data_IF_952593175519
#
_entry.id   IF_952593175519
#
_cell.length_a   1.000
_cell.length_b   1.000
_cell.length_c   1.000
_cell.angle_alpha   90.00
_cell.angle_beta   90.00
_cell.angle_gamma   90.00
#
_symmetry.space_group_name_H-M   'P 1'
#
loop_
_entity.id
_entity.type
_entity.pdbx_description
1 polymer ?
#
# COMPACT_ATOMS: atom_id res chain seq x y z
N UNK A 1 1.10 3.74 3.57
CA UNK A 1 -0.35 4.16 4.04
C UNK A 1 -0.49 5.32 5.18
N UNK A 2 0.56 5.08 6.02
CA UNK A 2 0.69 5.90 7.31
C UNK A 2 1.01 7.27 7.14
N UNK A 3 2.25 7.18 6.28
CA UNK A 3 3.18 8.32 6.06
C UNK A 3 2.01 8.81 4.78
N UNK A 4 1.00 8.80 4.33
CA UNK A 4 0.14 9.67 3.62
C UNK A 4 -1.15 10.15 4.17
N UNK A 5 -1.42 9.52 5.38
CA UNK A 5 -2.66 9.92 6.25
C UNK A 5 -2.54 10.31 7.63
N UNK A 6 -2.32 11.29 8.18
CA UNK A 6 -2.46 11.88 9.18
C UNK A 6 -4.31 12.01 9.73
N UNK A 7 -4.24 10.99 10.77
CA UNK A 7 -5.55 11.64 11.40
C UNK A 7 -5.26 12.89 12.17
N UNK A 8 -6.65 13.36 12.11
CA UNK A 8 -7.06 15.12 12.29
C UNK A 8 -6.96 15.11 13.62
N UNK A 9 -7.43 13.56 14.49
CA UNK A 9 -7.31 13.45 15.78
C UNK A 9 -6.82 12.31 15.97
N UNK A 10 -6.03 12.08 17.20
CA UNK A 10 -5.28 10.95 17.68
C UNK A 10 -6.45 9.55 18.37
N UNK A 11 -7.64 10.24 18.38
CA UNK A 11 -8.74 8.99 18.99
C UNK A 11 -8.90 8.41 17.62
N UNK A 12 -8.52 8.48 16.59
CA UNK A 12 -9.06 7.72 14.92
C UNK A 12 -8.01 6.77 14.61
N UNK A 13 -6.51 7.17 15.01
CA UNK A 13 -5.05 6.34 15.03
C UNK A 13 -5.72 4.35 15.21
N UNK A 14 -6.36 4.10 15.95
CA UNK A 14 -6.88 3.00 16.32
C UNK A 14 -7.23 2.45 15.18
N UNK A 15 -8.92 3.49 14.69
CA UNK A 15 -9.51 3.39 13.49
C UNK A 15 -8.83 3.50 12.12
N UNK A 16 -7.84 4.26 11.92
CA UNK A 16 -7.20 4.11 10.91
C UNK A 16 -6.14 2.78 10.81
N UNK A 17 -6.02 2.50 11.94
CA UNK A 17 -4.49 1.09 11.98
C UNK A 17 -5.77 -0.24 11.49
N UNK A 18 -7.22 -0.09 12.04
CA UNK A 18 -7.97 -1.17 11.68
C UNK A 18 -8.36 -1.29 10.55
N UNK A 19 -8.82 -0.41 10.08
CA UNK A 19 -9.19 -0.06 8.37
C UNK A 19 -8.15 -0.54 7.62
N UNK A 20 -6.93 0.50 7.99
CA UNK A 20 -5.78 -0.34 7.19
C UNK A 20 -5.14 -1.92 7.21
N UNK A 21 -5.30 -2.28 8.61
CA UNK A 21 -5.31 -3.89 8.58
C UNK A 21 -3.51 -4.12 8.04
N UNK A 22 -4.16 -5.33 6.98
CA UNK A 22 -2.76 -5.38 5.91
C UNK A 22 -2.48 -5.19 4.87
N UNK A 23 -2.97 -3.85 4.73
CA UNK A 23 -2.32 -3.09 3.76
C UNK A 23 -1.45 -1.66 3.80
N UNK A 24 -1.27 -1.86 6.00
CA UNK A 24 -0.68 -0.28 6.28
C UNK A 24 0.73 -0.32 5.41
N UNK A 25 1.54 -1.57 5.25
CA UNK A 25 2.57 -1.87 4.43
C UNK A 25 2.44 -1.62 2.51
N UNK A 26 1.33 -1.42 2.26
CA UNK A 26 1.12 -1.58 1.10
C UNK A 26 1.50 -0.38 0.40
N UNK A 27 2.37 -0.72 -1.02
CA UNK A 27 3.67 0.18 -1.49
C UNK A 27 1.87 0.66 -2.58
N UNK A 28 1.92 1.73 -2.85
CA UNK A 28 1.33 3.12 -3.43
C UNK A 28 1.87 2.98 -4.90
N UNK A 29 1.68 2.47 -6.04
CA UNK A 29 1.93 2.66 -7.62
C UNK A 29 0.71 3.60 -8.18
N UNK A 30 1.06 4.19 -9.46
CA UNK A 30 1.07 4.93 -10.61
C UNK A 30 -0.51 4.15 -11.00
N UNK A 31 0.00 2.91 -11.77
CA UNK A 31 -0.87 2.32 -12.39
C UNK A 31 -0.73 0.60 -12.27
N UNK A 32 -1.67 0.13 -12.08
CA UNK A 32 -1.70 -1.27 -12.37
C UNK A 32 -0.28 -1.85 -13.11
N UNK A 33 -0.48 -1.73 -14.19
CA UNK A 33 1.25 -1.93 -15.22
C UNK A 33 2.36 -1.34 -13.55
N UNK A 34 2.84 -0.29 -13.85
CA UNK A 34 3.87 -0.10 -12.50
C UNK A 34 3.66 -1.38 -11.38
N UNK A 35 2.34 -1.73 -10.92
CA UNK A 35 2.48 -2.63 -9.68
C UNK A 35 3.00 -3.94 -10.18
N UNK A 36 2.78 -4.40 -11.60
CA UNK A 36 3.20 -5.81 -12.60
C UNK A 36 4.43 -5.52 -12.22
N UNK A 37 4.91 -4.93 -12.93
CA UNK A 37 6.40 -4.75 -12.79
C UNK A 37 6.95 -4.95 -11.64
N UNK A 38 6.68 -4.18 -10.39
CA UNK A 38 7.37 -3.89 -9.35
C UNK A 38 7.18 -5.69 -8.52
N UNK A 39 5.92 -6.18 -8.51
CA UNK A 39 6.07 -7.76 -8.62
C UNK A 39 6.93 -8.77 -9.37
N UNK A 40 7.25 -8.24 -10.61
CA UNK A 40 8.45 -8.95 -11.29
C UNK A 40 9.53 -8.84 -11.12
N UNK A 41 10.25 -7.32 -10.65
CA UNK A 41 11.24 -7.32 -10.28
C UNK A 41 11.23 -8.09 -8.56
N UNK A 42 10.54 -8.23 -7.88
CA UNK A 42 10.88 -8.76 -6.19
C UNK A 42 11.08 -10.35 -6.75
N UNK A 43 10.24 -10.90 -7.26
CA UNK A 43 10.30 -12.10 -7.73
C UNK A 43 11.57 -12.58 -8.26
N UNK A 44 12.48 -11.99 -9.41
CA UNK A 44 13.67 -12.18 -9.72
C UNK A 44 14.83 -11.92 -8.58
N UNK A 45 14.30 -11.22 -7.90
CA UNK A 45 15.44 -11.17 -6.76
C UNK A 45 15.10 -11.92 -5.68
N UNK A 46 13.86 -12.58 -5.90
CA UNK A 46 13.16 -13.79 -4.83
C UNK A 46 13.12 -13.23 -2.97
N UNK A 47 12.74 -11.54 -3.63
CA UNK A 47 12.62 -10.94 -2.29
C UNK A 47 11.01 -11.76 -1.91
N UNK A 48 10.71 -11.47 -0.61
CA UNK A 48 9.34 -11.47 0.03
C UNK A 48 7.91 -10.83 -0.52
N UNK A 49 7.02 -11.71 -0.75
CA UNK A 49 5.55 -10.88 -0.90
C UNK A 49 5.25 -9.84 -0.58
N UNK A 50 5.04 -9.13 -1.54
CA UNK A 50 4.67 -7.56 -0.94
C UNK A 50 3.32 -6.82 -1.98
N UNK A 51 2.62 -5.86 -0.93
CA UNK A 51 1.38 -5.76 -1.67
C UNK A 51 1.51 -4.50 -2.44
N UNK A 52 0.73 -4.37 -3.19
CA UNK A 52 0.94 -3.05 -4.73
C UNK A 52 -0.48 -2.47 -4.53
N UNK A 53 -0.61 -1.14 -4.61
CA UNK A 53 -2.13 -0.87 -4.35
C UNK A 53 -2.13 0.92 -5.79
N UNK A 54 -2.47 0.29 -6.89
CA UNK A 54 -2.83 1.43 -7.88
C UNK A 54 -3.47 2.22 -7.91
N UNK A 55 -3.00 3.37 -7.92
CA UNK A 55 -3.79 4.67 -7.78
C UNK A 55 -4.93 5.13 -8.96
N UNK A 56 -4.62 4.66 -10.06
CA UNK A 56 -5.36 4.37 -11.61
C UNK A 56 -6.82 3.61 -11.09
N UNK A 57 -6.88 2.59 -9.82
CA UNK A 57 -7.82 1.57 -10.02
C UNK A 57 -8.84 2.06 -8.83
N UNK A 58 -8.69 3.21 -8.26
CA UNK A 58 -9.73 4.11 -7.45
C UNK A 58 -10.64 4.86 -8.22
N UNK A 59 -12.14 4.65 -8.85
CA UNK A 59 -13.14 4.85 -8.90
C UNK A 59 -14.13 5.32 -7.33
#
# INVERSE_FOLDING_TARGET
>A
LIDLCQPTQKKYQIAVTKVLGKNMDAIIVDSEKTGRDCIQYIKEQRGEPETFLPLDYLE
#
